data_IF_423984049413
#
_entry.id   IF_423984049413
#
_cell.length_a   1.000
_cell.length_b   1.000
_cell.length_c   1.000
_cell.angle_alpha   90.00
_cell.angle_beta   90.00
_cell.angle_gamma   90.00
#
_symmetry.space_group_name_H-M   'P 1'
#
loop_
_entity.id
_entity.type
_entity.pdbx_description
1 polymer ?
#
# COMPACT_ATOMS: atom_id res chain seq x y z
N UNK A 1 -4.55 5.66 18.32
CA UNK A 1 -3.11 5.96 18.10
C UNK A 1 -2.78 7.19 18.82
N UNK A 2 -1.84 7.02 19.93
CA UNK A 2 -1.06 8.29 20.34
C UNK A 2 0.08 9.13 19.49
N UNK A 3 0.65 8.49 18.09
CA UNK A 3 1.42 9.41 17.27
C UNK A 3 2.99 9.46 17.96
N UNK A 4 2.80 8.76 19.13
CA UNK A 4 4.50 8.46 19.29
C UNK A 4 5.57 7.91 19.25
N UNK A 5 5.03 6.89 18.27
CA UNK A 5 6.08 5.61 17.70
C UNK A 5 5.86 5.84 16.10
N UNK A 6 6.87 6.22 15.52
CA UNK A 6 6.82 6.13 13.44
C UNK A 6 6.65 4.86 13.43
N UNK A 7 6.18 4.39 12.26
CA UNK A 7 6.05 2.83 11.51
C UNK A 7 6.40 3.07 10.06
N UNK A 8 7.10 2.28 10.00
CA UNK A 8 7.34 1.70 8.47
C UNK A 8 6.92 0.23 8.14
N UNK A 9 6.94 0.39 6.84
CA UNK A 9 6.41 -1.30 5.76
C UNK A 9 7.63 -1.84 5.25
N UNK A 10 7.71 -3.31 6.33
CA UNK A 10 8.97 -4.29 5.51
C UNK A 10 8.23 -5.39 4.89
N UNK A 11 7.58 -4.86 3.12
CA UNK A 11 7.08 -6.02 2.27
C UNK A 11 7.66 -6.56 1.38
N UNK A 12 7.95 -5.60 0.76
CA UNK A 12 8.84 -6.37 -1.12
C UNK A 12 10.24 -6.16 -0.69
N UNK A 13 10.67 -7.23 -1.77
CA UNK A 13 12.28 -7.18 -1.81
C UNK A 13 12.30 -7.71 -2.90
N UNK A 14 13.81 -7.38 -3.03
CA UNK A 14 14.37 -6.69 -4.68
C UNK A 14 13.97 -7.86 -5.49
N UNK A 15 13.84 -8.94 -5.40
CA UNK A 15 12.95 -10.35 -6.38
C UNK A 15 11.45 -10.10 -6.23
N UNK A 16 10.77 -9.64 -5.07
CA UNK A 16 9.31 -9.87 -4.87
C UNK A 16 8.41 -8.68 -4.59
N UNK A 17 8.29 -7.90 -5.44
CA UNK A 17 7.15 -6.78 -5.15
C UNK A 17 5.98 -7.29 -5.68
N UNK A 18 5.57 -7.28 -7.23
CA UNK A 18 4.12 -7.91 -7.33
C UNK A 18 3.88 -9.16 -7.34
N UNK A 19 5.09 -9.78 -7.31
CA UNK A 19 4.90 -11.40 -6.71
C UNK A 19 5.42 -11.05 -5.16
N UNK A 20 4.67 -10.55 -4.01
CA UNK A 20 4.93 -10.35 -2.85
C UNK A 20 4.98 -11.80 -2.12
N UNK A 21 4.49 -13.12 -2.92
CA UNK A 21 4.36 -14.21 -1.82
C UNK A 21 5.35 -14.82 -2.17
N UNK A 22 6.12 -14.53 -3.25
CA UNK A 22 7.74 -14.74 -3.49
C UNK A 22 8.33 -14.17 -2.63
N UNK A 23 8.28 -13.84 -1.43
CA UNK A 23 9.60 -12.81 -0.58
C UNK A 23 9.96 -13.94 0.08
N UNK A 24 11.36 -14.17 -0.13
CA UNK A 24 12.70 -14.85 0.38
C UNK A 24 13.43 -14.46 1.95
N UNK A 25 12.37 -13.75 3.03
CA UNK A 25 13.97 -12.64 3.37
C UNK A 25 13.44 -13.85 4.85
N UNK A 26 14.08 -14.86 5.31
CA UNK A 26 14.12 -16.08 6.13
C UNK A 26 14.51 -15.64 7.50
N UNK A 27 13.38 -16.41 8.50
CA UNK A 27 13.25 -16.12 9.87
C UNK A 27 13.27 -17.75 10.36
N UNK A 28 14.82 -17.80 11.23
CA UNK A 28 15.24 -19.05 11.72
C UNK A 28 14.87 -19.18 13.04
N UNK A 29 14.02 -20.21 13.59
CA UNK A 29 13.85 -20.12 15.09
C UNK A 29 15.04 -20.45 16.11
N UNK A 30 15.22 -19.10 16.92
CA UNK A 30 16.13 -20.00 18.17
C UNK A 30 15.46 -19.06 19.12
N UNK A 31 15.12 -20.55 20.54
CA UNK A 31 14.42 -19.80 21.34
C UNK A 31 13.32 -19.39 20.99
N UNK A 32 13.36 -18.31 21.86
CA UNK A 32 11.48 -17.72 21.79
C UNK A 32 12.05 -16.24 20.60
N UNK A 33 13.19 -16.56 20.23
CA UNK A 33 13.09 -15.12 18.89
C UNK A 33 12.93 -16.33 17.68
N UNK A 34 13.10 -15.11 16.82
CA UNK A 34 13.41 -15.01 15.40
C UNK A 34 14.65 -14.28 14.65
N UNK A 35 15.68 -14.90 14.11
CA UNK A 35 16.64 -14.62 13.71
C UNK A 35 16.59 -14.15 12.38
N UNK A 36 16.32 -12.81 11.54
CA UNK A 36 16.42 -12.48 10.48
C UNK A 36 17.31 -11.78 9.65
N UNK A 37 17.52 -12.88 8.38
CA UNK A 37 18.34 -12.12 7.40
C UNK A 37 17.75 -12.24 6.03
N UNK A 38 18.30 -11.16 5.42
CA UNK A 38 17.57 -10.61 3.95
C UNK A 38 17.28 -9.28 4.17
N UNK A 39 16.69 -8.50 2.62
CA UNK A 39 16.34 -7.30 2.60
C UNK A 39 14.98 -6.69 1.94
N UNK A 40 14.36 -5.64 3.09
CA UNK A 40 13.56 -4.95 2.36
C UNK A 40 13.85 -3.56 1.45
N UNK A 41 13.28 -3.27 0.02
CA UNK A 41 13.16 -2.77 -0.42
C UNK A 41 11.78 -1.88 -0.92
N UNK A 42 11.67 -0.24 -1.20
CA UNK A 42 11.24 0.68 -1.24
C UNK A 42 10.47 0.93 -0.16
N UNK A 43 10.77 0.28 0.92
CA UNK A 43 10.19 0.99 2.36
C UNK A 43 10.24 2.35 2.72
N UNK A 44 8.93 3.08 2.68
CA UNK A 44 9.22 4.46 3.03
C UNK A 44 9.70 4.63 4.31
N UNK A 45 10.38 5.80 4.21
CA UNK A 45 10.73 6.99 5.50
C UNK A 45 11.58 5.86 6.28
N UNK A 46 12.16 4.91 6.33
CA UNK A 46 12.65 3.62 6.97
C UNK A 46 13.78 4.18 7.78
N UNK A 47 14.59 5.31 7.48
CA UNK A 47 15.56 6.08 7.93
C UNK A 47 14.67 7.20 9.30
N UNK A 48 13.74 7.06 9.39
CA UNK A 48 12.75 7.90 10.47
C UNK A 48 11.73 7.38 11.11
N UNK A 49 11.17 6.29 10.59
CA UNK A 49 10.67 5.13 11.64
C UNK A 49 11.89 4.36 12.52
N UNK A 50 10.52 4.30 14.34
CA UNK A 50 10.83 3.80 15.07
C UNK A 50 10.55 2.20 15.33
N UNK A 51 9.77 1.60 14.37
CA UNK A 51 8.79 0.65 14.33
C UNK A 51 8.49 -0.04 12.74
N UNK A 52 9.16 -1.29 12.66
CA UNK A 52 8.46 -1.75 11.23
C UNK A 52 7.55 -2.82 11.20
N UNK A 53 6.26 -3.20 10.96
CA UNK A 53 5.92 -4.58 10.69
C UNK A 53 6.02 -4.93 8.88
N UNK A 54 6.41 -6.38 9.25
CA UNK A 54 7.60 -7.10 8.35
C UNK A 54 7.15 -8.47 8.10
N UNK A 55 7.02 -8.63 6.44
CA UNK A 55 6.46 -10.06 6.37
C UNK A 55 7.97 -10.65 5.77
N UNK A 56 8.14 -11.95 6.88
CA UNK A 56 8.65 -12.58 6.95
C UNK A 56 8.48 -14.70 6.83
N UNK A 57 9.25 -15.24 5.88
CA UNK A 57 9.71 -15.96 4.74
C UNK A 57 9.49 -17.38 6.38
N UNK A 58 8.66 -17.88 7.45
CA UNK A 58 9.10 -18.32 8.38
C UNK A 58 8.63 -20.37 7.83
N UNK A 59 8.37 -20.60 6.48
CA UNK A 59 8.10 -22.10 6.22
C UNK A 59 8.48 -21.70 4.57
N UNK A 60 9.51 -22.90 4.53
CA UNK A 60 10.01 -22.87 2.76
C UNK A 60 9.65 -24.33 2.14
N UNK A 61 8.17 -24.83 2.95
CA UNK A 61 7.98 -26.40 2.50
C UNK A 61 7.63 -25.91 0.85
N UNK A 62 8.17 -26.39 -0.67
CA UNK A 62 8.05 -26.63 -1.62
C UNK A 62 6.51 -27.51 -1.76
N UNK A 63 5.75 -28.26 -0.75
CA UNK A 63 4.65 -28.63 -1.12
C UNK A 63 3.41 -28.00 -0.87
N UNK A 64 3.88 -26.45 -0.34
CA UNK A 64 2.88 -25.73 0.35
C UNK A 64 2.64 -24.86 -0.91
N UNK A 65 1.58 -23.94 -0.85
CA UNK A 65 1.04 -22.63 -1.89
C UNK A 65 2.68 -21.38 -0.99
N UNK A 66 3.15 -20.96 -1.13
CA UNK A 66 4.13 -19.66 -1.26
C UNK A 66 3.52 -18.63 -0.01
N UNK A 67 2.00 -18.85 -0.15
CA UNK A 67 1.62 -17.82 0.83
C UNK A 67 1.33 -18.41 2.34
N UNK A 68 1.25 -19.80 2.35
CA UNK A 68 1.35 -20.23 3.55
C UNK A 68 2.65 -20.62 4.27
N UNK A 69 3.49 -19.90 3.86
CA UNK A 69 5.04 -20.00 4.83
C UNK A 69 5.16 -18.46 5.05
N UNK A 70 3.91 -17.59 5.34
CA UNK A 70 4.43 -15.89 5.63
C UNK A 70 3.83 -15.69 7.16
N UNK A 71 4.98 -15.13 7.98
CA UNK A 71 4.22 -14.65 8.96
C UNK A 71 4.69 -13.06 8.68
N UNK A 72 3.86 -12.35 9.27
CA UNK A 72 3.60 -10.76 9.54
C UNK A 72 4.35 -10.51 11.28
N UNK A 73 5.16 -9.92 11.14
CA UNK A 73 5.96 -9.36 12.71
C UNK A 73 6.06 -8.13 13.11
N UNK A 74 6.09 -7.45 13.74
CA UNK A 74 7.11 -6.04 14.49
C UNK A 74 8.38 -6.44 15.00
N UNK A 75 8.61 -5.50 14.31
CA UNK A 75 10.51 -5.13 14.60
C UNK A 75 10.70 -3.66 15.09
N UNK A 76 11.74 -3.57 16.08
CA UNK A 76 12.03 -2.35 16.40
C UNK A 76 13.09 -1.84 15.23
N UNK A 77 13.20 -0.87 15.24
CA UNK A 77 13.93 -0.41 13.91
C UNK A 77 15.58 -0.60 14.52
N UNK A 78 15.06 0.19 16.19
CA UNK A 78 16.67 0.48 16.52
C UNK A 78 17.64 -0.80 16.92
N UNK A 79 17.39 -1.79 16.29
CA UNK A 79 18.28 -3.12 16.24
C UNK A 79 20.21 -2.78 15.53
N UNK A 80 20.62 -3.48 16.23
CA UNK A 80 21.77 -3.86 15.67
C UNK A 80 22.00 -4.29 14.45
N UNK A 81 21.53 -5.11 14.18
CA UNK A 81 21.78 -5.77 12.77
C UNK A 81 21.21 -5.08 11.88
N UNK A 82 20.34 -4.04 12.20
CA UNK A 82 19.55 -3.14 10.96
C UNK A 82 20.43 -2.35 10.43
N UNK A 83 20.69 -2.02 8.84
CA UNK A 83 21.09 -1.07 8.36
C UNK A 83 20.30 -0.35 7.44
N UNK A 84 19.85 0.99 7.24
CA UNK A 84 19.22 1.19 6.32
C UNK A 84 19.81 2.34 5.03
N UNK A 85 19.47 2.04 3.88
CA UNK A 85 19.80 2.86 2.84
C UNK A 85 18.88 3.60 2.45
N UNK A 86 18.77 5.21 2.41
CA UNK A 86 18.40 5.55 1.32
C UNK A 86 18.34 5.70 -0.06
N UNK A 87 17.18 5.42 -0.58
CA UNK A 87 17.59 5.57 -2.23
C UNK A 87 16.95 6.52 -2.66
N UNK A 88 18.30 7.53 -3.22
CA UNK A 88 18.11 8.60 -4.43
C UNK A 88 16.92 8.77 -5.38
N UNK A 89 15.99 9.78 -5.53
CA UNK A 89 14.97 9.53 -6.84
C UNK A 89 15.59 10.65 -7.69
N UNK A 90 14.86 10.49 -8.86
CA UNK A 90 15.18 11.64 -9.46
C UNK A 90 15.28 13.08 -9.12
N UNK A 91 14.33 12.87 -8.44
CA UNK A 91 13.92 14.40 -7.73
C UNK A 91 15.03 14.76 -6.77
N UNK A 92 15.82 13.68 -6.36
CA UNK A 92 17.28 14.54 -5.26
C UNK A 92 16.67 14.11 -4.42
N UNK A 93 15.39 13.19 -3.76
CA UNK A 93 14.42 13.34 -2.71
C UNK A 93 14.99 11.33 -2.52
N UNK A 94 15.00 11.40 -0.80
CA UNK A 94 15.23 10.00 -0.25
C UNK A 94 14.07 9.55 0.13
N UNK A 95 12.64 9.50 -0.25
CA UNK A 95 11.48 9.16 0.63
C UNK A 95 11.56 7.28 0.78
N UNK A 96 12.25 6.43 0.23
CA UNK A 96 12.68 5.51 0.04
C UNK A 96 13.45 4.72 0.58
N UNK A 97 13.30 3.34 0.90
CA UNK A 97 14.78 3.06 1.68
C UNK A 97 15.25 1.18 1.31
N UNK A 98 16.22 0.96 1.20
CA UNK A 98 16.24 -0.53 1.06
C UNK A 98 17.04 -0.92 2.74
N UNK A 99 16.30 -1.81 3.38
CA UNK A 99 16.68 -2.22 4.53
C UNK A 99 16.94 -4.09 4.56
N UNK A 100 18.13 -3.63 5.69
CA UNK A 100 19.44 -4.69 5.55
C UNK A 100 18.91 -5.40 6.71
N UNK A 101 18.86 -6.59 6.94
CA UNK A 101 18.81 -7.36 7.74
C UNK A 101 19.95 -8.43 8.30
N UNK A 102 20.83 -8.04 9.35
CA UNK A 102 21.79 -9.33 9.85
C UNK A 102 21.56 -9.84 10.66
N UNK A 103 21.49 -11.19 11.18
CA UNK A 103 20.69 -11.74 12.32
C UNK A 103 20.23 -10.71 13.72
N UNK A 104 19.36 -10.57 13.16
CA UNK A 104 18.07 -9.28 13.84
C UNK A 104 17.34 -10.02 14.40
N UNK A 105 17.03 -10.17 15.63
CA UNK A 105 16.62 -11.00 16.66
C UNK A 105 15.21 -10.28 17.12
N UNK A 106 14.28 -11.03 16.78
CA UNK A 106 12.68 -10.18 16.92
C UNK A 106 11.66 -11.21 17.47
N UNK A 107 11.03 -11.54 19.15
CA UNK A 107 11.00 -12.06 19.66
C UNK A 107 9.41 -12.55 19.30
N UNK A 108 9.45 -13.98 18.89
CA UNK A 108 8.23 -14.90 18.42
C UNK A 108 6.32 -13.51 18.99
N UNK A 109 6.67 -13.27 20.23
CA UNK A 109 5.08 -12.67 20.78
C UNK A 109 5.07 -11.51 20.08
N UNK A 110 5.80 -10.66 19.23
CA UNK A 110 5.58 -9.45 18.02
C UNK A 110 4.84 -10.03 16.95
N UNK A 111 4.62 -11.30 16.67
CA UNK A 111 3.72 -12.17 15.74
C UNK A 111 2.47 -11.20 15.62
N UNK A 112 2.11 -10.85 14.61
CA UNK A 112 0.54 -10.50 14.65
C UNK A 112 -0.42 -11.81 13.84
N UNK A 113 -1.23 -11.95 14.46
CA UNK A 113 -1.85 -13.47 14.29
C UNK A 113 -1.09 -14.65 14.91
N UNK A 114 -1.04 -15.68 13.87
CA UNK A 114 -0.30 -16.55 13.90
C UNK A 114 0.87 -16.54 12.83
N UNK A 115 2.02 -17.66 13.54
CA UNK A 115 2.87 -18.42 12.68
C UNK A 115 2.68 -18.70 11.57
N UNK A 116 3.36 -18.47 10.27
CA UNK A 116 2.71 -18.62 8.51
C UNK A 116 1.02 -18.13 8.48
N UNK A 117 0.46 -17.12 9.10
CA UNK A 117 -1.19 -16.68 9.20
C UNK A 117 -0.91 -15.37 8.62
N UNK A 118 0.39 -14.93 8.17
CA UNK A 118 0.81 -13.34 7.78
C UNK A 118 0.16 -12.46 6.82
N UNK A 119 -0.34 -13.99 5.37
CA UNK A 119 -0.91 -13.74 4.02
C UNK A 119 -2.19 -13.00 4.28
N UNK A 120 -3.04 -13.38 4.59
CA UNK A 120 -5.19 -13.58 5.29
C UNK A 120 -4.58 -11.74 5.74
N UNK A 121 -3.89 -11.60 6.35
CA UNK A 121 -3.64 -10.20 7.32
C UNK A 121 -3.11 -9.11 6.25
N UNK A 122 -1.95 -9.63 5.55
CA UNK A 122 -1.46 -8.47 4.77
C UNK A 122 -2.53 -7.99 3.70
N UNK A 123 -3.30 -9.44 3.13
CA UNK A 123 -4.26 -8.53 1.70
C UNK A 123 -5.53 -8.03 2.29
N UNK A 124 -5.77 -8.03 4.00
CA UNK A 124 -7.27 -7.29 4.51
C UNK A 124 -5.88 -5.58 4.69
N UNK A 125 -4.79 -5.79 4.82
CA UNK A 125 -3.99 -4.09 5.07
C UNK A 125 -3.95 -3.62 3.70
N UNK A 126 -3.42 -3.73 2.96
CA UNK A 126 -3.57 -3.53 1.34
C UNK A 126 -5.16 -2.86 0.85
N UNK A 127 -5.69 -3.98 1.26
CA UNK A 127 -7.13 -3.58 0.49
C UNK A 127 -7.85 -2.06 1.56
N UNK A 128 -7.19 -1.96 2.68
CA UNK A 128 -7.38 -0.62 3.44
C UNK A 128 -6.88 0.73 2.96
N UNK A 129 -5.40 0.39 2.52
CA UNK A 129 -4.22 1.10 1.68
C UNK A 129 -5.02 1.89 0.52
N UNK A 130 -5.69 0.69 -0.17
CA UNK A 130 -6.05 1.31 -1.25
C UNK A 130 -7.50 2.10 -1.56
N UNK A 131 -8.70 1.53 -0.15
CA UNK A 131 -9.64 2.41 0.26
C UNK A 131 -9.17 3.51 0.42
N UNK A 132 -8.21 3.71 1.27
CA UNK A 132 -7.90 5.39 2.05
C UNK A 132 -7.27 6.25 1.17
N UNK A 133 -6.59 5.56 -0.02
CA UNK A 133 -6.04 6.28 -1.19
C UNK A 133 -7.06 7.09 -2.20
N UNK A 134 -7.84 6.01 -2.31
CA UNK A 134 -9.08 6.55 -2.90
C UNK A 134 -10.04 8.57 -2.20
N UNK A 135 -10.28 7.85 -1.20
CA UNK A 135 -10.33 9.36 0.19
C UNK A 135 -9.80 10.05 -0.40
N UNK A 136 -8.18 10.13 -0.26
CA UNK A 136 -7.25 11.16 -0.03
C UNK A 136 -7.84 11.74 -1.50
N UNK A 137 -7.84 11.20 -2.49
CA UNK A 137 -7.97 12.00 -4.10
C UNK A 137 -9.53 12.76 -4.13
N UNK A 138 -10.20 12.12 -3.09
CA UNK A 138 -11.78 13.06 -3.10
C UNK A 138 -11.27 14.23 -1.93
N UNK A 139 -10.46 14.29 -1.40
CA UNK A 139 -10.34 15.49 -0.11
C UNK A 139 -9.22 16.86 -0.92
N UNK A 140 -8.55 15.91 -2.22
CA UNK A 140 -7.31 16.93 -2.53
C UNK A 140 -7.95 17.96 -3.39
N UNK A 141 -9.31 17.57 -4.25
CA UNK A 141 -9.23 18.83 -5.23
C UNK A 141 -10.71 19.74 -4.41
N UNK A 142 -9.72 20.51 -3.72
CA UNK A 142 -10.47 21.61 -3.59
C UNK A 142 -10.61 23.16 -4.56
N UNK A 143 -11.23 22.12 -5.83
CA UNK A 143 -11.31 23.45 -7.05
C UNK A 143 -12.96 23.08 -7.12
N UNK A 144 -12.55 24.46 -7.81
CA UNK A 144 -14.21 24.77 -8.53
C UNK A 144 -14.86 23.17 -9.56
N UNK A 145 -15.67 23.04 -9.12
CA UNK A 145 -16.84 21.72 -9.95
C UNK A 145 -16.41 21.98 -11.27
N UNK A 146 -16.25 20.82 -12.18
CA UNK A 146 -16.23 21.34 -13.34
C UNK A 146 -17.11 21.90 -14.52
N UNK A 147 -18.37 21.86 -14.09
CA UNK A 147 -19.76 21.65 -14.16
C UNK A 147 -19.44 23.70 -13.82
N UNK A 148 -19.49 24.22 -12.83
CA UNK A 148 -19.00 25.68 -12.24
C UNK A 148 -17.88 26.36 -13.61
N UNK A 149 -16.96 25.66 -13.72
CA UNK A 149 -15.89 26.16 -14.67
C UNK A 149 -16.23 25.93 -16.31
N UNK A 150 -16.96 24.79 -16.47
CA UNK A 150 -17.48 25.11 -18.11
C UNK A 150 -18.66 25.87 -17.89
N UNK A 151 -19.39 26.47 -17.04
CA UNK A 151 -20.12 27.34 -17.18
C UNK A 151 -19.87 28.19 -17.24
N UNK A 152 -18.91 29.17 -16.35
CA UNK A 152 -18.34 30.40 -16.73
C UNK A 152 -17.58 30.44 -18.02
N UNK A 153 -16.60 29.48 -18.31
CA UNK A 153 -15.49 29.40 -19.68
C UNK A 153 -16.33 29.44 -21.40
N UNK A 154 -16.96 28.22 -21.42
CA UNK A 154 -17.27 28.04 -22.61
C UNK A 154 -17.62 28.91 -23.31
N UNK A 155 -19.33 30.15 -22.85
CA UNK A 155 -19.33 31.01 -23.73
C UNK A 155 -18.54 31.78 -24.09
N UNK A 156 -17.00 32.23 -23.69
CA UNK A 156 -16.14 32.67 -23.73
C UNK A 156 -15.24 32.09 -25.13
N UNK A 157 -15.40 31.16 -25.35
CA UNK A 157 -14.98 30.14 -26.76
C UNK A 157 -15.62 30.63 -28.12
N UNK A 158 -14.88 31.48 -28.79
CA UNK A 158 -16.05 32.43 -29.89
C UNK A 158 -16.56 31.42 -30.74
N UNK A 159 -15.32 30.45 -31.21
CA UNK A 159 -15.93 29.10 -32.33
C UNK A 159 -16.76 28.92 -31.78
N UNK A 160 -17.98 28.40 -32.28
CA UNK A 160 -18.89 27.45 -32.21
C UNK A 160 -18.62 25.99 -32.08
N UNK A 161 -17.93 25.67 -32.96
CA UNK A 161 -17.43 24.08 -33.49
C UNK A 161 -16.82 23.92 -32.58
N UNK A 162 -14.93 24.59 -31.77
CA UNK A 162 -14.79 24.21 -30.85
C UNK A 162 -15.22 24.70 -29.63
N UNK A 163 -16.32 25.34 -28.90
CA UNK A 163 -17.11 25.12 -27.97
C UNK A 163 -18.14 23.92 -28.11
N UNK A 164 -18.63 23.48 -28.87
CA UNK A 164 -19.41 22.11 -29.14
C UNK A 164 -18.15 21.36 -28.60
N UNK A 165 -17.19 21.19 -29.02
CA UNK A 165 -16.35 19.97 -28.96
C UNK A 165 -15.97 20.10 -27.38
N UNK A 166 -15.44 21.22 -26.90
CA UNK A 166 -15.69 21.02 -25.35
C UNK A 166 -16.25 21.01 -24.59
N UNK A 167 -17.74 21.01 -25.21
CA UNK A 167 -18.69 21.15 -24.10
C UNK A 167 -19.20 19.42 -24.43
N UNK A 168 -19.25 18.94 -25.30
CA UNK A 168 -19.15 16.83 -25.80
C UNK A 168 -17.99 17.09 -24.75
N UNK A 169 -16.64 16.74 -24.88
CA UNK A 169 -15.34 16.43 -23.96
C UNK A 169 -16.12 16.83 -22.42
N UNK A 170 -16.56 17.72 -21.81
CA UNK A 170 -16.49 18.06 -20.08
C UNK A 170 -17.88 17.12 -19.80
N UNK A 171 -19.14 17.13 -21.03
CA UNK A 171 -19.97 16.10 -20.83
C UNK A 171 -19.68 14.73 -20.33
N UNK A 172 -18.87 14.16 -21.37
CA UNK A 172 -18.17 12.66 -20.99
C UNK A 172 -17.58 12.94 -19.65
N UNK A 173 -16.05 13.62 -19.24
CA UNK A 173 -15.69 13.76 -18.42
C UNK A 173 -16.53 13.17 -16.86
N UNK A 174 -17.44 14.57 -16.96
CA UNK A 174 -18.42 14.33 -15.68
C UNK A 174 -19.72 13.33 -15.96
N UNK A 175 -19.98 12.12 -17.41
CA UNK A 175 -20.39 10.89 -16.98
C UNK A 175 -19.33 9.96 -16.30
N UNK A 176 -18.52 10.06 -16.50
CA UNK A 176 -17.11 9.17 -16.72
C UNK A 176 -16.78 9.29 -14.57
N UNK A 177 -16.77 10.77 -14.03
CA UNK A 177 -16.36 10.88 -12.70
C UNK A 177 -17.67 10.47 -12.15
N UNK A 178 -19.05 10.54 -12.18
CA UNK A 178 -20.42 10.14 -11.38
C UNK A 178 -20.63 8.33 -11.65
N UNK A 179 -20.06 7.92 -13.03
CA UNK A 179 -20.05 6.16 -13.19
C UNK A 179 -18.88 5.82 -11.93
N UNK A 180 -18.00 6.40 -11.93
CA UNK A 180 -17.33 6.15 -11.05
C UNK A 180 -17.29 6.34 -10.01
N UNK A 181 -17.95 7.61 -9.05
CA UNK A 181 -18.94 7.66 -7.75
C UNK A 181 -19.63 6.31 -7.69
N UNK A 182 -20.53 6.32 -8.12
CA UNK A 182 -21.53 5.17 -8.37
C UNK A 182 -21.28 3.60 -8.30
N UNK A 183 -20.19 3.59 -8.83
CA UNK A 183 -19.10 2.16 -8.57
C UNK A 183 -18.60 2.50 -7.25
N UNK A 184 -17.84 3.29 -6.73
CA UNK A 184 -17.49 3.00 -5.23
C UNK A 184 -18.94 3.38 -4.39
N UNK A 185 -19.79 4.14 -4.08
CA UNK A 185 -20.92 3.85 -3.67
C UNK A 185 -21.46 2.38 -3.61
N UNK A 186 -21.41 1.78 -4.43
CA UNK A 186 -22.25 0.29 -4.92
C UNK A 186 -20.97 -0.78 -4.22
N UNK A 187 -19.77 -0.62 -4.43
CA UNK A 187 -18.68 -0.90 -4.08
C UNK A 187 -18.83 -1.01 -1.85
N UNK A 188 -19.03 0.01 -1.32
CA UNK A 188 -19.04 0.64 0.00
C UNK A 188 -20.55 -0.34 0.66
N UNK A 189 -21.83 -0.38 -0.35
CA UNK A 189 -22.91 -0.88 -0.24
C UNK A 189 -23.12 -2.89 -0.07
N UNK A 190 -21.92 -3.37 -0.92
CA UNK A 190 -21.70 -4.52 -0.68
C UNK A 190 -20.92 -4.75 0.25
N UNK A 191 -19.89 -3.97 0.77
CA UNK A 191 -19.14 -4.54 1.99
C UNK A 191 -19.42 -4.18 3.04
N UNK A 192 -20.47 -3.47 3.54
CA UNK A 192 -21.93 -3.39 4.05
C UNK A 192 -22.23 -4.66 4.99
N UNK A 193 -22.94 -5.43 3.51
CA UNK A 193 -23.57 -6.52 3.26
C UNK A 193 -22.52 -7.66 3.54
N UNK A 194 -21.00 -7.67 3.79
CA UNK A 194 -20.58 -8.74 4.19
C UNK A 194 -20.30 -9.96 2.48
N UNK A 195 -19.87 -8.71 1.63
CA UNK A 195 -19.51 -9.23 0.06
C UNK A 195 -18.26 -9.27 -0.20
N UNK A 196 -17.34 -9.95 -1.25
CA UNK A 196 -16.25 -9.83 -1.57
C UNK A 196 -15.99 -8.78 -2.76
N UNK A 197 -15.83 -7.37 -2.13
CA UNK A 197 -15.14 -6.58 -3.20
C UNK A 197 -13.76 -6.18 -3.89
N UNK A 198 -13.29 -7.38 -3.50
CA UNK A 198 -11.71 -7.21 -3.68
C UNK A 198 -11.24 -7.01 -4.94
N UNK A 199 -12.25 -7.59 -5.80
CA UNK A 199 -12.30 -7.44 -7.37
C UNK A 199 -12.60 -5.88 -8.00
N UNK A 200 -13.32 -5.89 -7.41
CA UNK A 200 -14.14 -4.31 -8.34
C UNK A 200 -12.97 -3.20 -7.67
N UNK A 201 -12.60 -3.43 -6.53
CA UNK A 201 -11.44 -2.19 -5.76
C UNK A 201 -10.23 -2.01 -6.63
N UNK A 202 -9.96 -3.30 -7.62
CA UNK A 202 -8.88 -3.47 -8.29
C UNK A 202 -8.88 -2.67 -9.70
N UNK A 203 -10.28 -1.88 -9.96
CA UNK A 203 -10.49 -1.03 -11.25
C UNK A 203 -10.04 0.16 -11.22
N UNK A 204 -10.54 0.81 -9.88
CA UNK A 204 -10.00 2.39 -9.10
C UNK A 204 -8.16 2.08 -8.39
#
# INVERSE_FOLDING_TARGET
>A
CSGEASWCQGFSEPNAGSDLASLKMRADVDGDDFVLNGSKIWTSYAQKSDWMYCLIRTDNDPAKDKQQGITLVLLDMNNSGISVKPIELLSGKSNFCQVFFDNVRVPIKNVIGEINGGWPITKKLLQYERGAMSKLNESSVKGRDLTSLAQEYLPQVADPMQRAALRDRIAGIIIDEKAALFTMQRVGEEAKAGGDVGTITSIF
#
